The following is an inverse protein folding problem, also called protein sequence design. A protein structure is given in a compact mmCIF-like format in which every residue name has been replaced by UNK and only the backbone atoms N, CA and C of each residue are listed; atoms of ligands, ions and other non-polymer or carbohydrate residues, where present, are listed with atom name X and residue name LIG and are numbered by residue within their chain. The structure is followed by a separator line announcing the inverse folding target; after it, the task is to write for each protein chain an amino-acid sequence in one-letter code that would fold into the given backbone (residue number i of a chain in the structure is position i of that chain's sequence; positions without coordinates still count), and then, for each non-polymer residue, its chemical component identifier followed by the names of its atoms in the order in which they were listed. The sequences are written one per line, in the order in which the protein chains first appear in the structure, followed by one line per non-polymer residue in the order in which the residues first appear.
data_IF_402414942448
#
_entry.id   IF_402414942448
#
_cell.length_a   1.000
_cell.length_b   1.000
_cell.length_c   1.000
_cell.angle_alpha   90.00
_cell.angle_beta   90.00
_cell.angle_gamma   90.00
#
_symmetry.space_group_name_H-M   'P 1'
#
loop_
_entity.id
_entity.type
_entity.pdbx_description
1 polymer ?
#
# COMPACT_ATOMS: atom_id res chain seq x y z
N UNK A 1 -15.19 -18.35 3.05
CA UNK A 1 -16.28 -17.56 2.62
C UNK A 1 -15.51 -15.96 3.02
N UNK A 2 -15.56 -15.70 4.27
CA UNK A 2 -15.08 -14.14 5.00
C UNK A 2 -14.14 -13.96 4.04
N UNK A 3 -12.40 -14.56 4.27
CA UNK A 3 -11.39 -14.89 3.63
C UNK A 3 -11.10 -14.43 2.25
N UNK A 4 -12.26 -15.53 1.86
CA UNK A 4 -12.34 -15.39 0.29
C UNK A 4 -12.48 -13.91 -0.66
N UNK A 5 -13.81 -13.64 0.81
CA UNK A 5 -14.34 -12.10 -0.01
C UNK A 5 -13.13 -11.10 0.11
N UNK A 6 -12.96 -11.29 1.16
CA UNK A 6 -11.46 -10.39 1.56
C UNK A 6 -10.32 -10.39 0.46
N UNK A 7 -9.97 -11.41 0.08
CA UNK A 7 -9.06 -11.48 -1.40
C UNK A 7 -9.76 -11.38 -2.31
N UNK A 8 -10.96 -11.49 -2.59
CA UNK A 8 -11.34 -10.90 -3.84
C UNK A 8 -11.78 -9.56 -4.26
N UNK A 9 -12.34 -8.71 -2.73
CA UNK A 9 -12.14 -7.75 -2.52
C UNK A 9 -10.96 -6.42 -2.84
N UNK A 10 -9.94 -7.46 -2.21
CA UNK A 10 -8.52 -6.84 -2.08
C UNK A 10 -7.64 -6.41 -3.46
N UNK A 11 -7.83 -7.77 -4.27
CA UNK A 11 -7.82 -7.82 -5.97
C UNK A 11 -8.36 -6.85 -6.87
N UNK A 12 -9.56 -6.49 -6.80
CA UNK A 12 -10.81 -5.72 -7.43
C UNK A 12 -10.20 -4.36 -6.51
N UNK A 13 -9.97 -4.08 -5.90
CA UNK A 13 -9.20 -2.37 -5.11
C UNK A 13 -7.67 -2.58 -5.90
N UNK A 14 -7.04 -3.27 -6.01
CA UNK A 14 -5.96 -3.38 -6.95
C UNK A 14 -6.33 -3.45 -8.51
N UNK A 15 -6.72 -3.64 -9.14
CA UNK A 15 -7.19 -3.67 -10.15
C UNK A 15 -7.90 -2.70 -10.58
N UNK A 16 -8.62 -1.83 -9.62
CA UNK A 16 -9.05 -0.52 -10.19
C UNK A 16 -7.81 0.75 -10.01
N UNK A 17 -7.26 0.63 -8.90
CA UNK A 17 -6.15 1.37 -8.90
C UNK A 17 -5.21 0.86 -10.14
N UNK A 18 -4.72 0.03 -10.73
CA UNK A 18 -3.74 -0.18 -12.03
C UNK A 18 -4.94 0.34 -13.05
N UNK A 19 -6.12 0.78 -13.18
CA UNK A 19 -6.92 1.36 -14.22
C UNK A 19 -6.64 2.01 -14.56
N UNK A 20 -6.50 3.55 -13.12
CA UNK A 20 -6.89 4.93 -13.05
C UNK A 20 -5.04 5.77 -12.47
N UNK A 21 -4.02 4.72 -12.11
CA UNK A 21 -3.50 5.65 -11.05
C UNK A 21 -2.08 5.61 -12.44
N UNK A 22 -1.81 5.12 -13.58
CA UNK A 22 -0.71 5.33 -14.98
C UNK A 22 0.42 4.39 -14.37
N UNK A 23 0.28 3.26 -13.49
CA UNK A 23 1.19 2.60 -12.85
C UNK A 23 2.12 2.66 -13.98
N UNK A 24 3.54 1.88 -14.19
CA UNK A 24 4.39 1.69 -15.08
C UNK A 24 4.97 0.10 -14.49
N UNK A 25 5.75 -0.63 -14.56
CA UNK A 25 6.61 -1.54 -14.67
C UNK A 25 7.69 -0.85 -13.33
N UNK A 26 7.86 -1.17 -12.38
CA UNK A 26 9.20 -0.99 -11.38
C UNK A 26 8.42 0.49 -10.67
N UNK A 27 7.45 0.47 -10.33
CA UNK A 27 6.71 1.40 -9.85
C UNK A 27 6.15 1.36 -8.26
N UNK A 28 5.59 1.90 -7.34
CA UNK A 28 5.59 1.22 -6.06
C UNK A 28 4.06 1.30 -5.60
N UNK A 29 3.72 0.46 -4.73
CA UNK A 29 1.96 1.21 -4.06
C UNK A 29 2.37 0.60 -2.73
N UNK A 30 1.81 2.03 -1.99
CA UNK A 30 2.50 1.81 -0.38
C UNK A 30 0.85 1.77 -0.28
N UNK A 31 0.97 0.35 1.02
CA UNK A 31 -0.40 -0.39 1.63
C UNK A 31 -0.41 0.09 2.84
N UNK A 32 -0.57 0.31 3.35
CA UNK A 32 -1.91 0.55 4.82
C UNK A 32 -2.57 -0.31 5.06
N UNK A 33 -2.91 -1.04 5.87
CA UNK A 33 -3.45 -2.37 6.51
C UNK A 33 -3.50 -2.24 7.87
N UNK A 34 -4.88 -2.34 8.12
CA UNK A 34 -5.03 -2.77 9.59
C UNK A 34 -5.97 -3.88 9.73
N UNK A 35 -5.54 -5.08 9.83
CA UNK A 35 -6.35 -6.20 9.65
C UNK A 35 -7.71 -6.69 10.29
N UNK A 36 -7.45 -5.67 12.08
CA UNK A 36 -8.57 -5.14 12.88
C UNK A 36 -9.52 -4.87 12.73
N UNK A 37 -9.54 -3.76 11.30
CA UNK A 37 -10.54 -3.20 10.92
C UNK A 37 -11.33 -4.27 10.26
N UNK A 38 -10.33 -4.75 9.53
CA UNK A 38 -11.05 -5.29 8.14
C UNK A 38 -12.06 -6.41 9.06
N UNK A 39 -11.51 -6.50 10.09
CA UNK A 39 -13.05 -8.29 11.12
C UNK A 39 -13.69 -7.21 11.91
N UNK A 40 -13.68 -5.77 11.36
CA UNK A 40 -15.01 -5.25 11.98
C UNK A 40 -14.67 -4.44 13.78
N UNK A 41 -12.96 -4.74 14.18
CA UNK A 41 -12.12 -4.43 15.07
C UNK A 41 -12.00 -3.28 15.04
N UNK A 42 -11.76 -2.68 16.19
CA UNK A 42 -10.96 -1.30 16.62
C UNK A 42 -9.68 -1.70 15.87
N UNK A 43 -8.96 -0.66 15.75
CA UNK A 43 -7.36 -0.61 14.62
C UNK A 43 -6.51 -0.94 16.40
N UNK A 44 -6.07 -1.48 16.10
CA UNK A 44 -4.99 -2.22 16.93
C UNK A 44 -5.97 -2.97 17.73
N UNK A 45 -7.13 -3.39 17.99
CA UNK A 45 -7.17 -4.05 18.97
C UNK A 45 -7.48 -5.68 18.98
N UNK A 46 -7.22 -6.08 17.64
CA UNK A 46 -7.62 -7.60 17.35
C UNK A 46 -6.82 -7.59 16.13
N UNK A 47 -5.64 -8.00 16.05
CA UNK A 47 -4.86 -8.32 15.05
C UNK A 47 -5.12 -10.06 14.41
N UNK A 48 -5.43 -10.00 12.96
CA UNK A 48 -5.79 -11.79 12.55
C UNK A 48 -4.88 -11.33 10.99
N UNK A 49 -3.88 -12.54 11.51
CA UNK A 49 -3.03 -13.00 10.56
C UNK A 49 -3.71 -13.52 9.43
N UNK A 50 -4.70 -13.87 9.56
CA UNK A 50 -5.38 -14.47 8.24
C UNK A 50 -6.45 -13.89 7.77
N UNK A 51 -6.48 -12.64 7.95
CA UNK A 51 -6.99 -11.13 7.77
C UNK A 51 -6.63 -10.58 6.97
N UNK A 52 -5.08 -10.55 6.92
CA UNK A 52 -3.73 -10.16 6.42
C UNK A 52 -3.31 -10.36 5.25
N UNK A 53 -2.99 -11.78 5.40
CA UNK A 53 -2.74 -12.94 4.49
C UNK A 53 -3.82 -12.45 3.49
N UNK A 54 -4.65 -12.81 3.40
CA UNK A 54 -5.95 -12.50 2.65
C UNK A 54 -5.93 -11.39 1.34
N UNK A 55 -5.75 -10.26 2.61
CA UNK A 55 -5.41 -8.96 1.93
C UNK A 55 -4.17 -9.22 0.89
N UNK A 56 -3.27 -9.63 1.48
CA UNK A 56 -1.91 -9.72 1.02
C UNK A 56 -1.78 -10.57 -0.48
N UNK A 57 -2.58 -11.54 -0.55
CA UNK A 57 -2.93 -12.54 -1.57
C UNK A 57 -3.19 -11.93 -2.89
N UNK A 58 -4.60 -11.41 -2.33
CA UNK A 58 -5.23 -10.69 -3.22
C UNK A 58 -4.56 -9.32 -3.95
N UNK A 59 -3.84 -8.54 -3.60
CA UNK A 59 -3.42 -7.23 -3.76
C UNK A 59 -1.99 -8.18 -4.32
N UNK A 60 -1.21 -8.93 -4.29
CA UNK A 60 0.24 -9.39 -4.65
C UNK A 60 0.01 -10.17 -6.08
N UNK A 61 -1.26 -10.41 -6.42
CA UNK A 61 -1.82 -11.33 -7.01
C UNK A 61 -2.40 -10.94 -8.17
N UNK A 62 -2.22 -9.15 -8.12
CA UNK A 62 -2.74 -8.14 -9.06
C UNK A 62 -1.42 -7.47 -9.42
N UNK A 63 -1.17 -6.90 -8.75
CA UNK A 63 0.34 -5.97 -8.64
C UNK A 63 1.69 -6.83 -9.40
N UNK A 64 1.88 -7.88 -9.02
CA UNK A 64 3.25 -8.69 -8.91
C UNK A 64 2.85 -9.39 -10.47
N UNK A 65 1.77 -9.20 -11.19
CA UNK A 65 1.92 -9.96 -12.97
C UNK A 65 2.42 -8.58 -13.51
N UNK A 66 1.24 -7.36 -12.96
CA UNK A 66 1.64 -6.02 -13.30
C UNK A 66 3.45 -5.47 -13.33
N UNK A 67 4.32 -6.28 -12.78
CA UNK A 67 5.39 -5.91 -12.21
C UNK A 67 5.48 -4.60 -11.51
N UNK A 68 4.64 -3.93 -10.44
CA UNK A 68 4.22 -2.74 -9.75
C UNK A 68 4.53 -3.91 -8.22
N UNK A 69 5.60 -2.99 -7.45
CA UNK A 69 5.93 -3.67 -6.35
C UNK A 69 5.29 -3.08 -5.12
N UNK A 70 4.82 -3.92 -3.91
CA UNK A 70 3.90 -3.70 -3.01
C UNK A 70 4.74 -2.69 -1.54
N UNK A 71 4.93 -1.73 -0.78
CA UNK A 71 5.65 -1.48 0.36
C UNK A 71 4.86 -1.37 1.25
N UNK A 72 4.54 -2.64 2.27
CA UNK A 72 4.04 -2.66 3.30
C UNK A 72 4.27 -1.66 4.21
N UNK A 73 3.46 -0.61 4.76
CA UNK A 73 3.59 0.00 5.98
C UNK A 73 3.27 -0.37 7.61
N UNK A 74 4.24 -0.19 8.22
CA UNK A 74 4.01 -0.85 9.29
C UNK A 74 2.96 -0.05 10.46
N UNK A 75 2.70 -0.58 11.56
CA UNK A 75 2.10 0.67 12.45
C UNK A 75 3.22 1.43 13.08
N UNK A 76 2.78 2.17 14.13
CA UNK A 76 3.84 3.17 14.83
C UNK A 76 4.58 2.79 16.10
N UNK A 77 4.50 1.43 16.20
CA UNK A 77 5.31 0.59 16.94
C UNK A 77 6.71 0.41 16.58
N UNK A 78 6.78 0.69 15.42
CA UNK A 78 8.13 0.53 14.09
C UNK A 78 8.04 1.93 13.24
N UNK A 79 7.56 2.99 13.87
CA UNK A 79 7.41 4.45 12.99
C UNK A 79 6.94 4.16 11.70
N UNK A 80 6.22 3.55 11.66
CA UNK A 80 5.74 3.32 10.23
C UNK A 80 6.35 3.11 8.91
N UNK A 81 7.54 2.47 9.62
CA UNK A 81 8.79 2.18 8.55
C UNK A 81 8.27 1.05 7.64
N UNK A 82 8.73 0.78 6.12
CA UNK A 82 7.92 0.09 5.28
C UNK A 82 8.65 -1.15 5.30
N UNK A 83 8.51 -2.21 4.61
CA UNK A 83 8.55 -3.53 4.42
C UNK A 83 8.73 -3.59 2.91
N UNK A 84 9.61 -3.86 2.44
CA UNK A 84 9.30 -3.96 0.77
C UNK A 84 10.57 -4.60 -0.17
N UNK A 85 10.32 -5.18 -1.31
CA UNK A 85 11.77 -5.84 -2.02
C UNK A 85 12.88 -4.73 -2.33
N UNK A 86 13.81 -5.48 -1.76
CA UNK A 86 15.09 -4.70 -2.03
C UNK A 86 15.22 -4.37 -3.53
N UNK A 87 14.71 -5.20 -4.25
CA UNK A 87 15.17 -4.23 -6.23
C UNK A 87 14.11 -3.46 -6.34
N UNK A 88 12.77 -3.14 -5.90
CA UNK A 88 11.91 -1.30 -5.83
C UNK A 88 12.85 -0.21 -4.82
N UNK A 89 13.98 -0.37 -3.58
CA UNK A 89 14.63 0.45 -3.46
C UNK A 89 16.13 0.21 -3.38
N UNK A 90 16.89 0.50 -4.42
CA UNK A 90 17.65 -0.38 -4.62
C UNK A 90 19.01 1.27 -3.85
N UNK A 91 18.46 1.96 -3.70
CA UNK A 91 19.42 2.96 -3.39
C UNK A 91 18.92 3.51 -1.88
N UNK A 92 17.93 3.15 -0.89
CA UNK A 92 17.91 3.34 -0.01
C UNK A 92 18.51 2.66 1.32
N UNK A 93 18.85 3.71 2.57
CA UNK A 93 19.14 2.79 3.28
C UNK A 93 18.41 2.04 4.16
N UNK A 94 19.05 0.82 4.33
CA UNK A 94 17.62 -0.14 4.71
C UNK A 94 18.41 -0.29 6.57
N UNK A 95 17.35 -0.27 7.12
CA UNK A 95 17.38 -0.12 8.73
C UNK A 95 17.14 -2.16 9.25
N UNK A 96 17.66 -2.18 10.20
CA UNK A 96 17.08 -3.47 10.67
C UNK A 96 15.68 -3.76 11.33
N UNK A 97 15.24 -4.32 10.89
CA UNK A 97 14.52 -4.58 11.83
C UNK A 97 12.81 -5.54 10.97
N UNK A 98 12.64 -6.88 11.53
CA UNK A 98 11.64 -8.09 11.10
C UNK A 98 10.18 -7.21 12.15
N UNK A 99 9.31 -7.17 11.27
CA UNK A 99 7.76 -7.04 11.51
C UNK A 99 7.64 -8.13 12.32
N UNK A 100 6.31 -7.98 13.48
CA UNK A 100 5.62 -9.13 13.91
C UNK A 100 4.18 -8.76 13.76
N UNK A 101 3.40 -9.68 14.29
CA UNK A 101 1.96 -8.95 14.31
C UNK A 101 1.48 -7.56 15.27
N UNK A 102 2.57 -7.70 16.69
CA UNK A 102 2.44 -6.68 17.24
C UNK A 102 3.03 -6.04 17.35
N UNK A 103 4.50 -5.64 16.47
CA UNK A 103 4.80 -4.55 16.25
C UNK A 103 4.92 -4.19 14.73
N UNK A 104 4.89 -3.91 14.09
CA UNK A 104 4.72 -3.81 12.67
C UNK A 104 3.28 -3.95 12.33
N UNK A 105 2.64 -5.03 12.27
CA UNK A 105 1.16 -5.42 12.14
C UNK A 105 1.53 -6.59 11.46
N UNK A 106 0.00 -7.02 11.13
CA UNK A 106 -0.12 -8.26 10.61
C UNK A 106 0.27 -8.46 9.12
N UNK A 107 -0.12 -6.94 8.18
CA UNK A 107 -0.20 -7.23 7.21
C UNK A 107 0.86 -7.10 6.58
N UNK A 108 2.26 -5.70 7.52
CA UNK A 108 3.55 -6.06 6.99
C UNK A 108 4.42 -7.08 7.49
N UNK A 109 3.68 -8.12 8.33
CA UNK A 109 4.25 -9.28 8.87
C UNK A 109 4.39 -10.81 7.50
N UNK A 110 2.85 -10.58 6.92
CA UNK A 110 2.66 -11.11 5.95
C UNK A 110 3.78 -10.61 4.58
N UNK A 111 3.26 -9.38 4.22
CA UNK A 111 4.22 -9.09 3.24
C UNK A 111 5.59 -9.34 3.56
N UNK A 112 6.71 -9.51 4.72
CA UNK A 112 7.84 -10.00 4.76
C UNK A 112 7.79 -11.08 4.66
N UNK A 113 6.95 -12.09 5.23
CA UNK A 113 6.96 -13.53 4.91
C UNK A 113 7.63 -13.81 3.12
N UNK A 114 6.45 -13.29 2.54
CA UNK A 114 6.03 -13.51 1.29
C UNK A 114 7.12 -13.00 0.03
N UNK A 115 7.63 -12.11 0.54
CA UNK A 115 8.65 -11.02 -0.63
C UNK A 115 10.10 -12.31 -0.86
N UNK A 116 10.46 -11.75 -1.45
CA UNK A 116 12.04 -12.82 -1.82
C UNK A 116 13.13 -12.14 -1.30
N UNK A 117 12.80 -11.19 -1.55
CA UNK A 117 14.10 -10.23 -0.79
C UNK A 117 13.68 -9.25 -0.16
N UNK A 118 12.91 -9.88 1.24
CA UNK A 118 12.37 -8.50 1.97
C UNK A 118 13.51 -7.22 2.88
N UNK A 119 13.25 -6.02 3.04
CA UNK A 119 14.36 -4.87 3.65
C UNK A 119 12.99 -4.22 4.48
N UNK A 120 13.85 -3.65 5.29
CA UNK A 120 13.26 -2.31 5.76
C UNK A 120 14.02 -1.32 5.73
N UNK A 121 12.68 0.11 5.30
CA UNK A 121 13.67 1.34 5.31
C UNK A 121 12.60 2.27 5.99
N UNK A 122 13.02 3.54 6.38
CA UNK A 122 12.15 4.23 7.24
C UNK A 122 11.01 4.79 6.47
N UNK A 123 11.17 5.36 5.18
CA UNK A 123 10.47 5.96 4.51
C UNK A 123 10.86 5.44 2.75
N UNK A 124 9.46 6.28 1.70
CA UNK A 124 9.41 5.76 0.38
C UNK A 124 9.05 6.78 -0.34
N UNK A 125 8.50 7.04 -1.51
CA UNK A 125 7.94 7.67 -2.17
C UNK A 125 7.18 6.90 -3.49
N UNK A 126 6.42 6.40 -2.72
CA UNK A 126 5.06 5.84 -4.10
C UNK A 126 4.46 6.58 -4.53
N UNK A 127 4.23 5.68 -6.09
CA UNK A 127 3.59 6.31 -6.78
C UNK A 127 1.78 5.91 -7.13
N UNK A 128 1.71 4.94 -5.99
CA UNK A 128 0.40 5.55 -5.43
C UNK A 128 0.13 4.56 -4.24
N UNK A 129 -1.37 4.48 -3.76
CA UNK A 129 -1.40 3.92 -2.58
C UNK A 129 -2.79 3.47 -2.30
N UNK A 130 -3.20 2.19 -1.26
CA UNK A 130 -4.59 2.00 -1.23
C UNK A 130 -4.12 2.04 0.76
N UNK A 131 -5.30 2.31 1.41
CA UNK A 131 -5.45 2.70 3.34
C UNK A 131 -6.43 2.12 3.40
N UNK A 132 -6.48 0.81 3.74
CA UNK A 132 -7.24 0.12 4.29
C UNK A 132 -7.38 -0.16 5.68
N UNK A 133 -8.40 0.30 6.83
CA UNK A 133 -8.79 1.00 7.77
C UNK A 133 -8.38 2.25 8.59
N UNK A 134 -7.89 3.23 8.06
CA UNK A 134 -7.83 4.38 7.82
C UNK A 134 -6.19 4.57 8.58
N UNK A 135 -5.25 4.00 8.11
CA UNK A 135 -3.85 3.97 8.63
C UNK A 135 -2.77 5.06 8.43
N UNK A 136 -3.10 6.13 7.56
CA UNK A 136 -2.21 6.92 7.13
C UNK A 136 -1.12 6.76 6.53
N UNK A 137 -1.20 6.84 4.84
CA UNK A 137 -0.32 6.51 4.21
C UNK A 137 0.35 7.50 3.75
N UNK A 138 -0.51 9.15 4.13
CA UNK A 138 -0.17 10.01 3.04
C UNK A 138 1.27 10.65 3.13
N UNK A 139 2.26 10.73 4.23
CA UNK A 139 3.69 10.83 4.59
C UNK A 139 4.60 9.77 3.43
N UNK A 140 3.95 8.50 2.69
CA UNK A 140 4.89 8.08 1.77
C UNK A 140 4.51 8.03 0.60
N UNK A 141 3.83 8.76 -0.14
CA UNK A 141 3.19 8.73 -1.29
C UNK A 141 3.92 9.96 -1.94
N UNK A 142 4.30 10.08 -3.03
CA UNK A 142 4.89 11.66 -3.79
C UNK A 142 3.84 12.49 -3.95
N UNK A 143 4.21 13.58 -4.20
CA UNK A 143 3.61 14.57 -4.10
C UNK A 143 3.64 15.03 -5.91
N UNK A 144 2.52 15.09 -6.17
CA UNK A 144 1.37 15.26 -5.47
C UNK A 144 0.19 13.94 -5.48
N UNK A 145 -0.07 14.03 -3.85
CA UNK A 145 -1.10 12.99 -3.74
C UNK A 145 -2.67 13.14 -4.55
N UNK A 146 -2.96 12.42 -5.29
CA UNK A 146 -4.46 12.47 -5.58
C UNK A 146 -6.02 11.39 -5.89
N UNK A 147 -6.61 11.94 -4.98
CA UNK A 147 -7.55 10.74 -4.52
C UNK A 147 -8.64 10.56 -5.50
N UNK A 148 -8.36 9.13 -5.06
CA UNK A 148 -8.90 8.42 -6.27
C UNK A 148 -10.20 7.20 -5.68
N UNK A 149 -11.30 7.40 -6.74
CA UNK A 149 -12.66 6.36 -6.19
C UNK A 149 -12.82 5.31 -6.63
N UNK A 150 -12.33 4.12 -6.00
CA UNK A 150 -12.78 2.98 -6.43
C UNK A 150 -13.86 2.37 -6.88
N UNK A 151 -14.28 1.32 -7.73
CA UNK A 151 -15.77 0.94 -7.81
C UNK A 151 -16.40 0.12 -5.97
N UNK A 152 -15.23 0.09 -5.11
CA UNK A 152 -15.61 -0.61 -3.77
C UNK A 152 -14.72 0.22 -2.69
N UNK A 153 -15.39 0.69 -1.76
CA UNK A 153 -15.13 1.30 -0.53
C UNK A 153 -14.95 1.00 0.47
N UNK A 154 -14.78 -0.61 0.76
CA UNK A 154 -14.92 -1.16 1.88
C UNK A 154 -13.56 -3.05 1.23
N UNK A 155 -12.88 -2.82 2.13
CA UNK A 155 -11.91 -4.32 2.40
C UNK A 155 -12.80 -5.16 3.67
N UNK A 156 -13.48 -5.91 3.42
CA UNK A 156 -14.07 -6.82 5.01
C UNK A 156 -14.99 -5.37 5.26
N UNK A 157 -14.78 -5.22 7.09
CA UNK A 157 -16.12 -3.80 7.17
C UNK A 157 -14.60 -2.83 7.02
N UNK A 158 -13.20 -3.05 7.02
CA UNK A 158 -12.39 -1.74 6.92
C UNK A 158 -12.44 -0.67 5.42
N UNK A 159 -12.96 0.66 5.79
CA UNK A 159 -12.98 1.50 4.82
C UNK A 159 -11.41 1.64 4.42
N UNK A 160 -12.17 1.85 2.59
CA UNK A 160 -10.73 1.76 1.63
C UNK A 160 -10.54 2.94 0.91
N UNK A 161 -9.64 3.68 1.17
CA UNK A 161 -9.07 4.87 0.45
C UNK A 161 -8.14 4.71 -0.54
N UNK A 162 -8.36 5.39 -1.79
CA UNK A 162 -6.81 5.31 -2.41
C UNK A 162 -6.20 6.70 -2.86
N UNK A 163 -5.07 6.52 -3.75
CA UNK A 163 -4.77 7.27 -4.17
C UNK A 163 -3.70 6.97 -5.02
N UNK A 164 -3.54 8.46 -6.36
CA UNK A 164 -2.59 7.95 -7.02
C UNK A 164 -1.69 9.10 -7.46
N UNK A 165 -0.59 9.38 -7.62
CA UNK A 165 0.20 10.04 -7.54
C UNK A 165 0.14 11.34 -9.14
N UNK A 166 0.69 12.57 -9.05
CA UNK A 166 1.27 13.49 -10.37
C UNK A 166 1.92 13.98 -10.07
N UNK A 167 3.02 14.34 -11.26
CA UNK A 167 4.10 15.73 -11.15
C UNK A 167 3.93 16.97 -10.57
N UNK A 168 4.38 17.82 -10.01
CA UNK A 168 4.29 18.83 -9.23
C UNK A 168 3.73 20.13 -10.56
N UNK A 169 2.79 21.22 -10.48
CA UNK A 169 2.93 21.68 -11.31
C UNK A 169 3.82 22.88 -11.01
N UNK A 170 4.83 23.54 -11.49
CA UNK A 170 5.85 24.12 -10.90
C UNK A 170 5.98 25.63 -11.74
N UNK A 171 5.98 26.67 -11.51
CA UNK A 171 6.01 27.78 -12.39
C UNK A 171 5.58 28.48 -12.23
N UNK A 172 5.36 29.94 -12.90
CA UNK A 172 4.41 30.85 -12.46
C UNK A 172 3.37 31.10 -13.92
N UNK A 173 2.93 32.21 -14.03
CA UNK A 173 1.67 32.59 -15.20
C UNK A 173 2.69 32.49 -16.29
N UNK A 174 4.10 32.48 -16.37
CA UNK A 174 4.62 31.94 -18.30
C UNK A 174 4.90 30.35 -18.09
N UNK A 175 4.46 29.73 -17.01
CA UNK A 175 4.56 28.37 -17.40
C UNK A 175 3.49 27.47 -18.52
N UNK A 176 4.16 26.28 -19.11
CA UNK A 176 3.19 25.61 -19.66
C UNK A 176 3.10 23.98 -19.46
N UNK A 177 1.94 23.50 -19.17
CA UNK A 177 2.37 21.93 -18.41
C UNK A 177 2.13 20.95 -19.89
N UNK A 178 2.25 19.41 -19.60
CA UNK A 178 1.95 18.74 -19.95
C UNK A 178 1.04 17.75 -19.25
N UNK A 179 -0.13 17.65 -20.62
CA UNK A 179 -1.31 17.64 -19.64
C UNK A 179 -1.07 15.92 -19.68
N UNK A 180 -0.42 15.34 -20.54
CA UNK A 180 -0.30 13.82 -20.44
C UNK A 180 0.30 13.37 -18.92
N UNK A 181 0.94 14.20 -18.11
CA UNK A 181 1.05 14.23 -17.00
C UNK A 181 0.28 13.98 -15.80
N UNK A 182 -1.25 14.41 -15.90
CA UNK A 182 -2.37 14.75 -15.02
C UNK A 182 -2.84 13.93 -14.65
#
# INVERSE_FOLDING_TARGET
MFLEDIKREAAQAAQDLLAVANLKKGDIVVIGCSSSEVCGQKIGGASSPEAAEAVFEGLIGVFAPAGIYIAAQCCEHLNRAIIVEKAAVPFAEIVNVVPQPKAGGSFATAAYAHFENPVAVEEIRADAGLDIGGTLIGMHLKKVAVPVRLSINHIGEAILLAARTRPKFIGGIRAHYDESML
#
